data_IF_191468370916
#
_entry.id   IF_191468370916
#
_cell.length_a   1.000
_cell.length_b   1.000
_cell.length_c   1.000
_cell.angle_alpha   90.00
_cell.angle_beta   90.00
_cell.angle_gamma   90.00
#
_symmetry.space_group_name_H-M   'P 1'
#
loop_
_entity.id
_entity.type
_entity.pdbx_description
1 polymer ?
#
# COMPACT_ATOMS: atom_id res chain seq x y z
N UNK A 1 12.98 19.43 2.78
CA UNK A 1 11.93 19.38 2.95
C UNK A 1 11.49 18.34 2.01
N UNK A 2 11.89 17.22 2.21
CA UNK A 2 11.36 16.14 0.93
C UNK A 2 9.75 16.18 0.56
N UNK A 3 9.70 16.62 -0.80
CA UNK A 3 8.62 16.39 -1.35
C UNK A 3 8.27 14.83 -1.45
N UNK A 4 7.02 14.46 -0.61
CA UNK A 4 6.64 13.42 -1.07
C UNK A 4 6.39 12.82 -2.28
N UNK A 5 6.96 11.92 -2.76
CA UNK A 5 7.09 11.48 -4.20
C UNK A 5 5.48 10.60 -4.48
N UNK A 6 4.60 10.52 -3.84
CA UNK A 6 3.66 9.92 -3.70
C UNK A 6 2.34 10.21 -2.49
N UNK A 7 1.62 10.79 -2.83
CA UNK A 7 0.26 11.02 -1.77
C UNK A 7 0.06 9.79 -1.05
N UNK A 8 -0.57 9.87 0.53
CA UNK A 8 -0.98 8.96 0.87
C UNK A 8 -2.68 7.96 0.11
N UNK A 9 -3.34 8.86 0.18
CA UNK A 9 -4.28 8.74 -1.44
C UNK A 9 -3.74 7.90 -2.92
N UNK A 10 -2.95 8.43 -3.09
CA UNK A 10 -2.35 7.66 -4.51
C UNK A 10 -1.57 6.68 -3.90
N UNK A 11 -1.04 6.05 -2.97
CA UNK A 11 -0.87 5.09 -2.20
C UNK A 11 -1.71 3.95 -1.97
N UNK A 12 -2.87 4.12 -1.07
CA UNK A 12 -4.15 3.55 -0.65
C UNK A 12 -4.50 2.62 -2.44
N UNK A 13 -4.81 3.75 -3.23
CA UNK A 13 -5.17 3.92 -4.54
C UNK A 13 -4.65 2.66 -5.51
N UNK A 14 -2.95 2.68 -5.67
CA UNK A 14 -2.35 1.97 -5.87
C UNK A 14 -2.15 0.25 -4.97
N UNK A 15 -2.67 0.50 -4.04
CA UNK A 15 -3.13 -0.74 -3.05
C UNK A 15 -4.01 -1.45 -3.54
N UNK A 16 -5.14 -1.03 -3.29
CA UNK A 16 -6.51 -1.76 -3.51
C UNK A 16 -6.70 -1.98 -5.18
N UNK A 17 -5.83 -1.58 -6.19
CA UNK A 17 -5.81 -1.55 -7.79
C UNK A 17 -4.98 -3.00 -7.71
N UNK A 18 -3.30 -3.02 -6.98
CA UNK A 18 -3.04 -4.08 -6.92
C UNK A 18 -3.56 -5.83 -6.64
N UNK A 19 -4.48 -5.19 -5.14
CA UNK A 19 -4.92 -6.44 -4.43
C UNK A 19 -5.92 -6.96 -4.97
N UNK A 20 -6.67 -5.98 -5.73
CA UNK A 20 -8.53 -6.43 -6.18
C UNK A 20 -8.01 -6.16 -8.14
N UNK A 21 -7.62 -5.70 -8.51
CA UNK A 21 -7.65 -5.60 -9.85
C UNK A 21 -6.69 -6.74 -10.12
N UNK A 22 -5.52 -6.52 -10.03
CA UNK A 22 -4.41 -7.39 -10.44
C UNK A 22 -4.37 -9.12 -10.05
N UNK A 23 -4.44 -8.84 -8.42
CA UNK A 23 -4.42 -10.44 -7.61
C UNK A 23 -5.87 -10.85 -7.50
N UNK A 24 -6.97 -10.17 -8.22
CA UNK A 24 -8.28 -10.80 -7.78
C UNK A 24 -8.90 -10.90 -6.21
N UNK A 25 -8.07 -10.66 -5.51
CA UNK A 25 -8.53 -10.47 -4.11
C UNK A 25 -9.60 -9.98 -3.83
N UNK A 26 -10.52 -10.98 -2.94
CA UNK A 26 -11.64 -9.45 -2.70
C UNK A 26 -11.43 -9.61 -0.88
N UNK A 27 -11.85 -8.30 -0.75
CA UNK A 27 -11.55 -7.69 0.47
C UNK A 27 -12.65 -7.33 0.77
N UNK A 28 -12.63 -7.35 2.49
CA UNK A 28 -13.76 -7.21 3.44
C UNK A 28 -13.49 -5.62 3.97
N UNK A 29 -14.85 -4.85 3.47
CA UNK A 29 -14.40 -3.33 3.58
C UNK A 29 -14.87 -3.39 5.35
N UNK A 30 -14.51 -3.59 6.23
CA UNK A 30 -14.80 -3.25 8.02
C UNK A 30 -13.80 -2.65 8.37
N UNK A 31 -13.94 -2.26 9.21
CA UNK A 31 -13.24 -1.21 10.18
C UNK A 31 -11.79 -1.81 10.15
N UNK A 32 -11.15 -3.28 10.95
CA UNK A 32 -10.43 -3.91 10.85
C UNK A 32 -9.44 -3.37 9.73
N UNK A 33 -10.06 -3.76 8.48
CA UNK A 33 -9.61 -3.89 7.50
C UNK A 33 -8.86 -2.62 6.73
N UNK A 34 -10.09 -1.70 6.65
CA UNK A 34 -9.87 -0.04 6.24
C UNK A 34 -8.66 0.70 7.07
N UNK A 35 -8.58 -0.19 8.60
CA UNK A 35 -7.11 0.45 9.42
C UNK A 35 -6.24 0.34 8.97
N UNK A 36 -6.11 -0.97 8.59
CA UNK A 36 -4.65 -1.75 8.44
C UNK A 36 -4.44 -1.37 7.03
N UNK A 37 -5.51 -1.02 5.89
CA UNK A 37 -5.05 -0.41 4.80
C UNK A 37 -4.88 1.03 4.65
N UNK A 38 -4.99 1.61 5.66
CA UNK A 38 -5.10 2.81 5.90
C UNK A 38 -3.38 3.08 6.45
N UNK A 39 -3.13 2.20 7.22
CA UNK A 39 -1.89 2.45 7.65
C UNK A 39 -0.79 1.77 6.94
N UNK A 40 -0.87 0.84 6.15
CA UNK A 40 -0.41 -0.02 4.74
C UNK A 40 0.03 1.43 3.88
N UNK A 41 -0.50 2.15 3.66
CA UNK A 41 -0.48 3.44 2.40
C UNK A 41 0.19 4.16 3.46
N UNK A 42 0.34 4.86 4.55
CA UNK A 42 0.92 5.23 5.49
C UNK A 42 2.48 5.11 5.38
N UNK A 43 2.62 3.51 5.45
CA UNK A 43 3.82 3.01 5.59
C UNK A 43 4.82 2.88 4.73
N UNK A 44 3.92 2.78 3.18
CA UNK A 44 3.80 2.89 1.50
C UNK A 44 5.24 4.34 1.57
N UNK A 45 4.01 5.55 1.57
CA UNK A 45 4.46 7.26 1.72
C UNK A 45 5.81 7.02 2.65
N UNK A 46 6.20 6.58 3.58
CA UNK A 46 7.13 6.85 4.32
C UNK A 46 8.48 6.08 3.78
N UNK A 47 8.10 4.72 3.69
CA UNK A 47 9.42 4.15 3.05
C UNK A 47 10.03 4.24 1.39
N UNK A 48 8.88 5.22 0.50
CA UNK A 48 9.17 5.83 -0.55
C UNK A 48 9.90 6.87 -0.34
N UNK A 49 9.50 8.27 0.84
CA UNK A 49 10.05 9.26 1.24
C UNK A 49 11.52 8.97 1.43
N UNK A 50 11.86 7.85 2.31
CA UNK A 50 13.12 7.73 2.78
C UNK A 50 13.97 6.94 2.23
N UNK A 51 14.02 6.76 1.12
CA UNK A 51 14.61 5.76 0.49
C UNK A 51 15.31 6.45 -0.79
N UNK A 52 15.98 6.63 -1.30
CA UNK A 52 16.45 7.15 -2.72
C UNK A 52 16.66 5.93 -3.50
N UNK A 53 16.38 6.78 -4.68
CA UNK A 53 16.75 5.17 -5.84
C UNK A 53 14.94 4.11 -6.25
N UNK A 54 14.52 4.09 -4.82
CA UNK A 54 13.12 3.18 -4.62
C UNK A 54 12.46 3.30 -5.97
N UNK A 55 11.57 2.33 -6.41
CA UNK A 55 10.70 2.48 -7.09
C UNK A 55 9.64 2.37 -6.35
N UNK A 56 8.18 3.28 -6.16
CA UNK A 56 7.23 3.22 -5.59
C UNK A 56 5.82 2.11 -5.86
N UNK A 57 5.81 1.49 -6.96
CA UNK A 57 5.30 0.88 -7.33
C UNK A 57 5.80 -1.04 -6.50
N UNK A 58 6.82 -0.97 -6.34
CA UNK A 58 7.78 -2.15 -5.85
C UNK A 58 7.54 -2.44 -4.30
N UNK A 59 7.37 -1.31 -3.69
CA UNK A 59 7.40 -1.39 -2.68
C UNK A 59 5.61 -1.45 -2.59
N UNK A 60 5.35 -0.97 -2.63
CA UNK A 60 3.68 -1.19 -2.59
C UNK A 60 3.01 -2.46 -2.75
N UNK A 61 4.07 -3.37 -3.94
CA UNK A 61 3.43 -4.58 -4.18
C UNK A 61 4.11 -5.31 -2.71
N UNK A 62 4.92 -5.05 -2.47
CA UNK A 62 5.54 -5.83 -1.29
C UNK A 62 5.12 -5.82 -0.12
N UNK A 63 4.53 -4.39 0.29
CA UNK A 63 3.41 -4.31 1.25
C UNK A 63 2.10 -4.88 1.26
N UNK A 64 1.79 -4.76 -0.02
CA UNK A 64 0.22 -5.63 -0.11
C UNK A 64 0.37 -7.59 -0.34
N UNK A 65 1.89 -7.77 -0.63
CA UNK A 65 1.75 -9.30 -0.46
C UNK A 65 2.04 -9.49 1.03
N UNK A 66 2.68 -8.82 1.34
CA UNK A 66 2.62 -9.17 3.73
C UNK A 66 1.38 -9.25 4.39
N UNK A 67 0.51 -8.21 3.59
CA UNK A 67 -1.01 -7.76 4.17
C UNK A 67 -1.74 -9.13 4.05
N UNK A 68 -1.62 -10.02 2.40
CA UNK A 68 -2.23 -11.00 2.33
C UNK A 68 -1.94 -12.53 3.08
N UNK A 69 -0.26 -12.52 2.89
CA UNK A 69 -0.05 -13.49 3.81
C UNK A 69 -0.47 -13.19 5.18
N UNK A 70 -0.75 -12.28 5.86
CA UNK A 70 -1.13 -12.50 6.90
C UNK A 70 -2.54 -12.29 7.58
N UNK A 71 -3.44 -12.31 6.70
CA UNK A 71 -4.91 -12.52 6.45
C UNK A 71 -5.32 -13.50 5.73
N UNK A 72 -4.74 -14.66 5.43
CA UNK A 72 -4.79 -16.48 4.88
C UNK A 72 -4.68 -16.63 6.64
#
# INVERSE_FOLDING_TARGET
>A
MHKDRISKEEALNFLLTHIIVERGQTITMDQLTLFNLTNLAKEAVHQISVSEGIIPHEVIESLAAEFLENSS
#
